data_IF_181004475950
#
_entry.id   IF_181004475950
#
_cell.length_a   1.000
_cell.length_b   1.000
_cell.length_c   1.000
_cell.angle_alpha   90.00
_cell.angle_beta   90.00
_cell.angle_gamma   90.00
#
_symmetry.space_group_name_H-M   'P 1'
#
loop_
_entity.id
_entity.type
_entity.pdbx_description
1 polymer ?
#
# COMPACT_ATOMS: atom_id res chain seq x y z
N UNK A 1 -7.69 -2.39 29.75
CA UNK A 1 -6.52 -2.97 28.60
C UNK A 1 -5.82 -1.61 28.90
N UNK A 2 -4.76 -1.11 28.11
CA UNK A 2 -3.50 -0.24 27.93
C UNK A 2 -4.08 0.03 26.29
N UNK A 3 -4.32 0.66 25.82
CA UNK A 3 -4.17 1.75 24.59
C UNK A 3 -3.14 1.84 24.07
N UNK A 4 -2.37 1.62 23.41
CA UNK A 4 -1.21 1.86 22.90
C UNK A 4 -1.18 3.15 21.79
N UNK A 5 -0.46 3.98 21.89
CA UNK A 5 -0.44 4.86 20.00
C UNK A 5 0.52 4.47 19.62
N UNK A 6 0.00 4.05 18.00
CA UNK A 6 0.79 3.71 17.60
C UNK A 6 1.18 4.71 16.19
N UNK A 7 0.65 5.69 16.53
CA UNK A 7 0.95 7.26 15.26
C UNK A 7 2.58 7.32 14.93
N UNK A 8 2.74 8.39 14.33
CA UNK A 8 4.42 8.16 13.70
C UNK A 8 4.25 9.38 13.03
N UNK A 9 5.28 10.48 13.02
CA UNK A 9 5.54 11.00 11.59
C UNK A 9 6.83 11.03 11.55
N UNK A 10 7.06 10.66 9.94
CA UNK A 10 8.10 10.34 9.07
C UNK A 10 7.98 11.31 7.92
N UNK A 11 9.43 11.84 7.64
CA UNK A 11 9.92 12.84 6.87
C UNK A 11 8.47 13.76 6.46
N UNK A 12 8.03 14.05 8.16
CA UNK A 12 6.74 15.59 7.69
C UNK A 12 5.65 15.09 7.88
N UNK A 13 5.06 13.53 7.86
CA UNK A 13 3.98 13.19 7.31
C UNK A 13 3.62 12.42 8.64
N UNK A 14 2.31 12.81 8.97
CA UNK A 14 1.30 11.90 10.33
C UNK A 14 0.98 10.50 9.53
N UNK A 15 1.35 9.41 10.22
CA UNK A 15 0.12 8.62 10.20
C UNK A 15 -0.42 7.92 11.07
N UNK A 16 -1.63 7.27 11.14
CA UNK A 16 -1.89 6.90 12.15
C UNK A 16 -1.17 5.40 12.97
N UNK A 17 -0.62 5.24 11.84
CA UNK A 17 0.47 3.58 12.70
C UNK A 17 1.32 3.48 11.48
N UNK A 18 2.25 2.97 11.69
CA UNK A 18 3.93 2.47 10.83
C UNK A 18 3.80 1.85 9.27
N UNK A 19 2.11 1.25 9.38
CA UNK A 19 2.09 0.20 8.22
C UNK A 19 1.39 0.48 6.90
N UNK A 20 2.34 0.34 6.23
CA UNK A 20 1.70 0.62 4.84
C UNK A 20 1.40 0.11 4.03
N UNK A 21 0.85 -0.06 2.69
CA UNK A 21 0.47 -1.48 1.66
C UNK A 21 2.21 -0.82 0.52
N UNK A 22 2.83 -1.71 0.54
CA UNK A 22 3.92 -1.73 -0.33
C UNK A 22 3.32 -1.69 -2.34
N UNK A 23 4.25 -0.86 -2.55
CA UNK A 23 3.66 -0.84 -4.44
C UNK A 23 3.82 -1.70 -4.64
N UNK A 24 2.53 -2.84 -5.39
CA UNK A 24 2.57 -3.99 -5.52
C UNK A 24 1.36 -4.58 -6.49
N UNK A 25 1.13 -5.35 -6.86
CA UNK A 25 0.02 -5.90 -7.35
C UNK A 25 -1.54 -5.98 -6.63
N UNK A 26 -1.15 -5.58 -5.11
CA UNK A 26 -1.96 -5.84 -4.13
C UNK A 26 -2.66 -4.25 -4.19
N UNK A 27 -1.80 -2.93 -4.62
CA UNK A 27 -2.28 -1.59 -4.89
C UNK A 27 -2.38 -0.88 -5.92
N UNK A 28 -3.08 -1.72 -7.05
CA UNK A 28 -2.71 -0.83 -8.42
C UNK A 28 -4.17 -0.92 -8.77
N UNK A 29 -5.27 -0.62 -7.92
CA UNK A 29 -6.33 0.26 -8.66
C UNK A 29 -6.71 0.79 -7.09
N UNK A 30 -7.98 1.58 -7.75
CA UNK A 30 -8.57 2.39 -6.35
C UNK A 30 -9.04 1.88 -5.25
N UNK A 31 -9.78 0.70 -5.77
CA UNK A 31 -10.90 -0.37 -5.03
C UNK A 31 -9.93 -0.86 -3.69
N UNK A 32 -8.96 -1.42 -4.16
CA UNK A 32 -7.85 -2.19 -3.77
C UNK A 32 -7.05 -1.18 -2.04
N UNK A 33 -6.66 -0.02 -3.43
CA UNK A 33 -6.49 1.60 -1.71
C UNK A 33 -7.08 1.52 -1.37
N UNK A 34 -8.41 1.87 -1.52
CA UNK A 34 -9.73 2.68 -0.52
C UNK A 34 -10.13 1.32 0.34
N UNK A 35 -9.58 -0.25 0.17
CA UNK A 35 -10.17 -1.02 1.02
C UNK A 35 -8.92 -1.22 1.99
N UNK A 36 -7.71 -1.03 1.57
CA UNK A 36 -6.51 -1.05 2.53
C UNK A 36 -6.75 0.23 3.28
N UNK A 37 -6.97 1.48 3.15
CA UNK A 37 -7.54 2.62 4.41
C UNK A 37 -8.89 2.12 5.31
N UNK A 38 -10.05 1.53 5.49
CA UNK A 38 -10.49 1.06 5.13
C UNK A 38 -10.55 0.12 6.35
N UNK A 39 -9.50 -0.76 5.90
CA UNK A 39 -9.42 -2.01 6.68
C UNK A 39 -7.92 -1.76 7.86
N UNK A 40 -7.68 -0.39 8.21
CA UNK A 40 -6.95 0.32 9.01
C UNK A 40 -5.26 0.38 8.46
N UNK A 41 -4.92 0.21 7.06
CA UNK A 41 -3.46 0.41 7.17
C UNK A 41 -3.23 2.04 7.25
N UNK A 42 -2.05 2.20 7.49
CA UNK A 42 -2.02 3.72 8.14
C UNK A 42 -1.30 4.52 6.99
N UNK A 43 -1.06 3.65 5.23
CA UNK A 43 -0.46 4.28 4.30
C UNK A 43 -0.70 3.34 3.23
N UNK A 44 -0.73 3.90 1.78
CA UNK A 44 -0.45 2.88 0.89
C UNK A 44 1.06 3.63 -0.35
N UNK A 45 1.54 2.75 -0.62
CA UNK A 45 2.29 3.58 -1.62
C UNK A 45 2.00 2.85 -3.36
N UNK A 46 0.93 3.53 -3.94
CA UNK A 46 0.19 2.84 -5.12
C UNK A 46 1.23 2.58 -6.36
N UNK A 47 1.03 1.19 -7.31
CA UNK A 47 1.37 0.80 -7.84
C UNK A 47 2.09 1.53 -9.12
N UNK A 48 3.31 1.31 -9.52
CA UNK A 48 4.14 2.00 -10.06
C UNK A 48 3.25 2.96 -11.62
N UNK A 49 3.54 3.99 -11.28
CA UNK A 49 2.53 4.25 -12.96
C UNK A 49 3.97 5.46 -13.97
N UNK A 50 3.69 5.28 -15.33
CA UNK A 50 4.33 5.86 -16.23
C UNK A 50 4.32 5.63 -17.62
N UNK A 51 4.36 6.23 -18.67
CA UNK A 51 3.98 6.50 -19.97
C UNK A 51 4.68 5.19 -20.65
N UNK A 52 5.21 4.19 -20.38
CA UNK A 52 5.83 2.93 -20.83
C UNK A 52 4.49 2.21 -20.47
N UNK A 53 3.64 1.74 -21.70
CA UNK A 53 2.61 0.52 -21.55
C UNK A 53 3.62 -0.61 -21.49
N UNK A 54 3.40 -1.68 -20.80
CA UNK A 54 4.13 -2.96 -20.66
C UNK A 54 3.02 -3.64 -20.76
N UNK A 55 3.78 -4.46 -21.89
CA UNK A 55 2.65 -5.59 -22.51
C UNK A 55 3.23 -6.82 -21.26
N UNK A 56 2.96 -7.53 -20.87
CA UNK A 56 2.68 -8.65 -19.13
C UNK A 56 2.46 -9.64 -19.51
N UNK A 57 3.11 -10.39 -19.06
CA UNK A 57 3.09 -11.84 -19.32
C UNK A 57 2.36 -12.57 -18.28
N UNK A 58 2.12 -13.61 -18.40
CA UNK A 58 1.65 -14.82 -17.26
C UNK A 58 1.63 -16.41 -18.12
N UNK A 59 2.10 -16.95 -17.00
CA UNK A 59 2.50 -16.61 -15.84
C UNK A 59 3.19 -15.86 -15.23
N UNK A 60 3.42 -14.55 -14.07
CA UNK A 60 4.16 -13.87 -13.83
C UNK A 60 4.41 -13.90 -12.27
N UNK A 61 3.94 -14.70 -11.32
CA UNK A 61 3.67 -15.02 -9.76
C UNK A 61 3.97 -16.21 -9.79
N UNK A 62 4.29 -16.42 -8.77
CA UNK A 62 5.10 -18.05 -8.00
C UNK A 62 4.98 -17.72 -6.64
N UNK A 63 4.92 -18.80 -5.78
CA UNK A 63 4.91 -19.04 -4.46
C UNK A 63 6.31 -19.56 -3.69
N UNK A 64 7.24 -19.62 -4.82
CA UNK A 64 8.33 -19.98 -4.85
C UNK A 64 10.08 -18.73 -4.46
#
# INVERSE_FOLDING_TARGET
MLTKDLSITFCGVKFPNPFCLSSSPVGNCYEMCAKAYDTGWGGVVFKTIGFFIANEVSPRFDHL
#
